data_IF_185895741608
#
_entry.id   IF_185895741608
#
_cell.length_a   1.000
_cell.length_b   1.000
_cell.length_c   1.000
_cell.angle_alpha   90.00
_cell.angle_beta   90.00
_cell.angle_gamma   90.00
#
_symmetry.space_group_name_H-M   'P 1'
#
loop_
_entity.id
_entity.type
_entity.pdbx_description
1 polymer ?
#
# COMPACT_ATOMS: atom_id res chain seq x y z
N UNK A 1 38.20 36.47 -26.92
CA UNK A 1 37.16 36.14 -25.96
C UNK A 1 36.28 35.50 -26.00
N UNK A 2 36.27 34.36 -25.44
CA UNK A 2 35.29 33.49 -25.93
C UNK A 2 34.18 33.82 -24.42
N UNK A 3 33.18 34.02 -24.97
CA UNK A 3 31.82 34.24 -23.94
C UNK A 3 31.62 32.53 -23.23
N UNK A 4 31.83 32.72 -21.97
CA UNK A 4 31.23 31.72 -21.43
C UNK A 4 29.83 31.90 -21.15
N UNK A 5 29.25 30.77 -21.82
CA UNK A 5 27.77 30.43 -21.57
C UNK A 5 27.90 30.04 -19.98
N UNK A 6 26.78 30.53 -19.43
CA UNK A 6 26.51 30.52 -17.72
C UNK A 6 25.44 28.87 -18.26
N UNK A 7 25.60 27.59 -17.24
CA UNK A 7 24.26 26.57 -17.46
C UNK A 7 23.59 27.56 -17.65
N UNK A 8 22.40 27.10 -18.58
CA UNK A 8 21.02 27.22 -18.71
C UNK A 8 20.32 26.99 -17.01
N UNK A 9 19.44 27.24 -16.26
CA UNK A 9 19.02 26.99 -15.07
C UNK A 9 17.75 26.41 -15.72
N UNK A 10 17.21 24.87 -15.66
CA UNK A 10 16.05 24.62 -15.74
C UNK A 10 15.07 25.36 -15.35
N UNK A 11 14.72 26.32 -16.71
CA UNK A 11 13.41 26.61 -16.07
C UNK A 11 11.86 26.04 -15.24
N UNK A 12 11.79 25.56 -14.36
CA UNK A 12 10.36 25.17 -14.73
C UNK A 12 9.27 25.53 -15.46
N UNK A 13 8.52 24.48 -15.78
CA UNK A 13 7.18 24.98 -16.58
C UNK A 13 6.57 25.73 -16.09
N UNK A 14 6.28 26.86 -17.06
CA UNK A 14 4.64 27.76 -16.03
C UNK A 14 3.99 26.55 -15.49
N UNK A 15 3.55 25.62 -15.96
CA UNK A 15 2.54 25.24 -15.85
C UNK A 15 2.74 24.21 -14.33
N UNK A 16 3.97 23.85 -13.82
CA UNK A 16 4.19 23.30 -12.60
C UNK A 16 4.79 24.62 -11.82
N UNK A 17 4.65 25.73 -12.16
CA UNK A 17 4.67 27.12 -10.88
C UNK A 17 3.53 27.31 -10.35
N UNK A 18 2.21 27.14 -11.73
CA UNK A 18 1.03 27.60 -11.02
C UNK A 18 0.60 26.69 -10.34
N UNK A 19 0.45 25.25 -10.75
CA UNK A 19 0.30 24.50 -9.91
C UNK A 19 0.52 24.20 -8.35
N UNK A 20 1.90 24.61 -8.35
CA UNK A 20 2.47 24.55 -7.00
C UNK A 20 2.00 25.58 -6.00
N UNK A 21 1.51 27.07 -6.60
CA UNK A 21 0.74 28.49 -6.38
C UNK A 21 -0.27 28.10 -6.14
N UNK A 22 -0.99 27.11 -6.79
CA UNK A 22 -2.68 27.13 -6.27
C UNK A 22 -3.16 26.34 -4.86
N UNK A 23 -1.68 25.39 -4.98
CA UNK A 23 -1.27 24.13 -3.80
C UNK A 23 -1.28 24.98 -2.60
N UNK A 24 -0.19 25.89 -2.47
CA UNK A 24 0.12 27.05 -1.15
C UNK A 24 -0.98 27.47 -0.94
N UNK A 25 -1.96 28.32 -2.07
CA UNK A 25 -2.78 28.92 -1.40
C UNK A 25 -4.03 28.32 -1.20
N UNK A 26 -4.33 27.16 -1.40
CA UNK A 26 -5.12 26.25 -0.76
C UNK A 26 -4.98 26.02 0.53
N UNK A 27 -3.23 25.42 0.68
CA UNK A 27 -2.69 25.46 2.01
C UNK A 27 -2.87 26.74 2.86
N UNK A 28 -2.83 27.73 2.71
CA UNK A 28 -3.28 28.45 4.03
C UNK A 28 -4.28 29.31 3.61
N UNK A 29 -5.38 28.62 3.07
CA UNK A 29 -6.62 29.03 3.29
C UNK A 29 -7.55 28.84 4.52
N UNK A 30 -7.86 30.01 5.00
CA UNK A 30 -8.95 30.57 6.25
C UNK A 30 -9.73 29.75 6.83
N UNK A 31 -10.65 29.82 5.24
CA UNK A 31 -12.25 29.34 5.82
C UNK A 31 -12.75 27.73 4.56
N UNK A 32 -14.24 27.20 4.70
CA UNK A 32 -14.36 26.24 3.86
C UNK A 32 -14.91 27.09 2.89
N UNK A 33 -15.05 28.56 2.69
CA UNK A 33 -15.31 28.99 1.31
C UNK A 33 -14.25 29.42 0.08
N UNK A 34 -13.21 29.65 1.02
CA UNK A 34 -11.57 29.78 0.49
C UNK A 34 -11.06 28.51 0.03
N UNK A 35 -11.38 27.33 1.13
CA UNK A 35 -11.41 25.75 0.11
C UNK A 35 -11.98 25.63 -0.94
N UNK A 36 -13.22 25.57 -0.93
CA UNK A 36 -13.62 25.54 -2.54
C UNK A 36 -13.39 26.24 -3.98
N UNK A 37 -13.13 27.58 -3.42
CA UNK A 37 -12.44 28.04 -4.37
C UNK A 37 -11.35 28.07 -4.80
N UNK A 38 -10.26 27.32 -4.29
CA UNK A 38 -8.86 26.72 -4.64
C UNK A 38 -9.24 25.53 -5.28
N UNK A 39 -9.40 24.53 -4.41
CA UNK A 39 -10.37 23.13 -4.86
C UNK A 39 -10.76 23.50 -5.85
N UNK A 40 -11.76 24.09 -6.57
CA UNK A 40 -12.19 24.10 -8.04
C UNK A 40 -11.12 24.20 -8.63
N UNK A 41 -10.29 25.27 -8.68
CA UNK A 41 -8.79 26.17 -9.53
C UNK A 41 -8.22 25.01 -9.69
N UNK A 42 -7.46 23.77 -8.60
CA UNK A 42 -6.56 23.18 -8.56
C UNK A 42 -7.22 22.04 -9.41
N UNK A 43 -7.96 21.87 -8.80
CA UNK A 43 -8.78 20.61 -9.86
C UNK A 43 -8.98 20.95 -11.22
N UNK A 44 -9.16 21.68 -11.70
CA UNK A 44 -9.27 21.93 -12.88
C UNK A 44 -7.77 21.69 -13.55
N UNK A 45 -6.75 22.38 -12.55
CA UNK A 45 -5.71 22.13 -13.23
C UNK A 45 -5.14 20.76 -13.80
N UNK A 46 -4.75 20.26 -12.15
CA UNK A 46 -4.63 18.69 -12.47
C UNK A 46 -5.70 17.72 -13.07
N UNK A 47 -7.17 17.69 -13.81
CA UNK A 47 -7.78 17.23 -14.43
C UNK A 47 -7.12 17.57 -15.84
N UNK A 48 -6.40 18.83 -16.67
CA UNK A 48 -5.83 19.18 -18.01
C UNK A 48 -4.48 18.20 -17.90
N UNK A 49 -3.71 17.98 -16.85
CA UNK A 49 -2.34 17.24 -16.51
C UNK A 49 -2.92 15.51 -16.53
N UNK A 50 -4.03 14.78 -15.70
CA UNK A 50 -4.63 13.67 -16.02
C UNK A 50 -5.13 13.37 -17.48
N UNK A 51 -5.53 14.39 -17.94
CA UNK A 51 -6.44 13.80 -19.49
C UNK A 51 -5.54 14.15 -20.13
N UNK A 52 -4.26 14.70 -20.36
CA UNK A 52 -2.92 14.58 -21.10
C UNK A 52 -2.02 13.88 -21.19
N UNK A 53 -2.09 12.42 -19.76
CA UNK A 53 -1.09 11.75 -19.52
C UNK A 53 0.11 12.36 -18.76
N UNK A 54 0.12 13.49 -18.25
CA UNK A 54 1.23 14.34 -17.72
C UNK A 54 1.55 14.16 -16.52
N UNK A 55 1.89 12.89 -15.93
CA UNK A 55 2.20 12.56 -14.45
C UNK A 55 3.93 12.94 -14.17
N UNK A 56 4.62 13.49 -14.76
CA UNK A 56 5.77 13.87 -14.93
C UNK A 56 5.96 15.43 -14.16
N UNK A 57 4.60 16.00 -14.73
CA UNK A 57 4.62 18.05 -14.03
C UNK A 57 3.40 17.77 -12.87
N UNK A 58 2.84 16.73 -12.58
CA UNK A 58 2.50 16.20 -11.37
C UNK A 58 3.55 15.94 -10.20
N UNK A 59 4.63 14.46 -10.65
CA UNK A 59 5.34 14.52 -9.47
C UNK A 59 5.93 15.51 -9.23
N UNK A 60 6.56 16.08 -10.65
CA UNK A 60 7.89 17.55 -10.76
C UNK A 60 7.39 18.36 -9.96
N UNK A 61 5.75 18.64 -9.16
CA UNK A 61 5.30 19.82 -8.16
C UNK A 61 5.28 19.45 -7.05
N UNK A 62 4.80 17.93 -6.92
CA UNK A 62 5.04 17.48 -5.72
C UNK A 62 6.64 17.48 -5.15
N UNK A 63 7.17 16.71 -5.35
CA UNK A 63 9.18 16.92 -5.50
C UNK A 63 9.22 18.43 -5.01
N UNK A 64 9.01 18.74 -6.18
CA UNK A 64 9.23 20.84 -5.55
C UNK A 64 9.20 20.98 -3.94
N UNK A 65 7.64 20.82 -3.86
CA UNK A 65 6.49 20.81 -2.84
C UNK A 65 7.36 20.22 -1.47
N UNK A 66 7.22 19.41 -1.54
CA UNK A 66 7.86 18.50 -0.34
C UNK A 66 9.26 18.88 0.01
N UNK A 67 10.23 20.04 -0.68
CA UNK A 67 11.28 20.13 -0.10
C UNK A 67 11.60 21.37 -0.01
N UNK A 68 10.05 21.67 -0.01
CA UNK A 68 9.93 23.68 0.14
C UNK A 68 8.86 24.15 0.58
N UNK A 69 7.45 23.47 0.83
CA UNK A 69 6.53 23.78 1.71
C UNK A 69 5.58 22.48 1.96
N UNK A 70 5.63 21.75 3.06
CA UNK A 70 5.37 20.75 3.02
C UNK A 70 3.41 20.61 3.39
N UNK A 71 3.15 21.71 3.90
CA UNK A 71 1.77 21.94 3.67
C UNK A 71 0.95 21.80 2.58
N UNK A 72 1.79 22.95 1.31
CA UNK A 72 1.59 22.55 -0.26
C UNK A 72 1.81 21.30 -0.82
N UNK A 73 2.39 20.82 -0.23
CA UNK A 73 2.86 19.61 -1.01
C UNK A 73 1.63 18.03 -0.31
N UNK A 74 1.39 18.37 0.95
CA UNK A 74 0.35 17.81 1.19
C UNK A 74 -1.34 18.02 0.52
N UNK A 75 -1.47 19.48 0.62
CA UNK A 75 -2.65 19.97 0.19
C UNK A 75 -2.98 19.44 -1.52
N UNK A 76 -1.67 19.45 -2.40
CA UNK A 76 -1.35 18.92 -3.86
C UNK A 76 -1.45 17.85 -3.84
N UNK A 77 -0.98 16.63 -3.32
CA UNK A 77 -1.53 15.19 -2.70
C UNK A 77 -2.93 14.81 -2.85
N UNK A 78 -3.44 15.62 -1.81
CA UNK A 78 -4.72 15.26 -0.81
C UNK A 78 -5.62 15.28 -2.78
N UNK A 79 -5.77 16.61 -3.27
CA UNK A 79 -6.60 16.93 -4.24
C UNK A 79 -5.85 16.18 -5.93
N UNK A 80 -4.73 15.65 -5.61
CA UNK A 80 -4.34 14.57 -7.32
C UNK A 80 -5.15 13.36 -6.48
N UNK A 81 -5.29 12.60 -5.46
CA UNK A 81 -5.85 11.96 -5.63
C UNK A 81 -7.05 11.90 -5.63
N UNK A 82 -7.68 12.68 -4.80
CA UNK A 82 -9.42 12.89 -4.76
C UNK A 82 -9.70 12.86 -6.52
N UNK A 83 -9.02 13.57 -7.36
CA UNK A 83 -9.62 13.38 -8.59
C UNK A 83 -8.95 12.61 -9.59
N UNK A 84 -8.37 11.88 -8.68
CA UNK A 84 -7.89 10.23 -9.42
C UNK A 84 -9.07 9.31 -9.29
N UNK A 85 -9.73 9.36 -8.37
CA UNK A 85 -10.45 8.30 -7.36
C UNK A 85 -11.78 8.76 -7.48
N UNK A 86 -12.35 9.75 -7.56
CA UNK A 86 -13.65 10.79 -7.37
C UNK A 86 -13.99 10.85 -8.93
N UNK A 87 -13.64 10.68 -10.14
CA UNK A 87 -13.86 11.05 -11.59
C UNK A 87 -15.23 10.22 -11.99
N UNK A 88 -16.31 10.69 -12.14
CA UNK A 88 -17.26 10.41 -12.57
C UNK A 88 -17.75 10.69 -14.15
N UNK A 89 -16.79 10.83 -15.17
CA UNK A 89 -17.15 11.09 -16.56
C UNK A 89 -18.30 9.93 -17.46
N UNK A 90 -19.62 10.72 -17.76
CA UNK A 90 -20.13 10.15 -18.73
C UNK A 90 -21.39 9.31 -17.70
N UNK A 91 -21.54 10.00 -15.91
CA UNK A 91 -22.46 9.47 -15.33
C UNK A 91 -23.75 10.99 -15.66
N UNK A 92 -25.11 10.37 -16.12
CA UNK A 92 -25.80 11.33 -15.58
C UNK A 92 -26.51 11.81 -14.52
N UNK A 93 -26.41 13.56 -14.31
CA UNK A 93 -26.60 13.86 -12.80
C UNK A 93 -25.66 14.09 -12.65
N UNK A 94 -25.60 14.75 -10.90
CA UNK A 94 -24.52 14.97 -9.82
C UNK A 94 -24.56 13.70 -8.68
N UNK A 95 -23.56 12.95 -9.36
CA UNK A 95 -22.87 11.86 -8.45
C UNK A 95 -21.96 11.70 -7.71
N UNK A 96 -21.83 10.98 -6.15
CA UNK A 96 -20.56 11.25 -6.16
C UNK A 96 -19.94 9.87 -6.24
N UNK A 97 -18.21 9.42 -6.56
CA UNK A 97 -17.88 8.69 -7.21
C UNK A 97 -16.64 8.24 -6.21
N UNK A 98 -16.39 6.74 -5.72
CA UNK A 98 -15.15 6.68 -5.05
C UNK A 98 -14.68 5.23 -5.90
N UNK A 99 -13.27 5.57 -5.94
CA UNK A 99 -12.71 4.42 -6.30
C UNK A 99 -11.89 3.87 -4.73
N UNK A 100 -12.36 2.48 -4.91
CA UNK A 100 -11.36 2.02 -3.41
C UNK A 100 -10.99 0.78 -3.60
N UNK A 101 -9.88 0.32 -2.60
CA UNK A 101 -9.57 -0.85 -2.63
C UNK A 101 -9.45 -1.85 -1.26
N UNK A 102 -9.68 -3.11 -1.46
CA UNK A 102 -9.67 -3.64 -0.07
C UNK A 102 -8.94 -4.92 0.19
N UNK A 103 -7.50 -4.45 0.92
CA UNK A 103 -6.58 -5.48 0.98
C UNK A 103 -6.45 -6.19 1.97
N UNK A 104 -5.75 -7.13 0.98
CA UNK A 104 -5.67 -8.66 2.18
C UNK A 104 -4.43 -9.01 2.41
N UNK A 105 -3.63 -8.94 3.29
CA UNK A 105 -2.57 -9.29 3.66
C UNK A 105 -2.08 -10.70 3.58
N UNK A 106 -1.46 -11.58 3.22
CA UNK A 106 -1.60 -12.96 3.12
C UNK A 106 0.09 -13.42 3.34
N UNK A 107 0.07 -14.49 3.65
CA UNK A 107 1.56 -15.08 3.44
C UNK A 107 1.24 -16.49 3.32
N UNK A 108 2.41 -17.08 2.49
CA UNK A 108 1.97 -18.77 2.15
C UNK A 108 3.49 -19.52 1.78
N UNK A 109 3.68 -20.42 2.03
CA UNK A 109 5.37 -21.51 1.41
C UNK A 109 5.14 -21.29 0.22
N UNK A 110 4.26 -20.70 -0.14
CA UNK A 110 4.00 -21.14 -1.79
C UNK A 110 3.80 -19.85 -2.35
N UNK A 111 3.65 -19.75 -3.30
CA UNK A 111 3.43 -18.32 -4.29
C UNK A 111 2.07 -17.93 -3.77
N UNK A 112 1.84 -16.59 -3.56
CA UNK A 112 0.34 -15.75 -3.03
C UNK A 112 -0.08 -15.92 -4.51
N UNK A 113 -1.54 -16.21 -4.92
CA UNK A 113 -2.20 -16.13 -6.05
C UNK A 113 -2.93 -14.84 -6.22
N UNK A 114 -2.76 -14.35 -7.07
CA UNK A 114 -3.28 -13.15 -8.19
C UNK A 114 -3.79 -13.63 -9.23
N UNK A 115 -4.78 -12.44 -9.63
CA UNK A 115 -5.38 -12.76 -11.04
C UNK A 115 -6.68 -12.49 -11.18
N UNK A 116 -7.51 -13.42 -12.38
CA UNK A 116 -9.03 -13.53 -12.34
C UNK A 116 -9.75 -14.00 -11.51
N UNK A 117 -10.66 -13.72 -10.84
CA UNK A 117 -11.77 -13.70 -10.18
C UNK A 117 -13.07 -14.18 -10.73
N UNK A 118 -13.34 -15.57 -10.31
CA UNK A 118 -14.37 -16.66 -11.12
C UNK A 118 -15.80 -15.52 -10.62
N UNK A 119 -16.82 -15.36 -11.94
CA UNK A 119 -17.85 -14.56 -11.58
C UNK A 119 -18.87 -14.79 -10.18
N UNK A 120 -18.85 -16.38 -9.49
CA UNK A 120 -19.55 -16.62 -8.78
C UNK A 120 -19.00 -16.06 -7.23
N UNK A 121 -17.88 -16.26 -7.14
CA UNK A 121 -17.00 -15.70 -6.01
C UNK A 121 -17.08 -14.19 -6.20
N UNK A 122 -16.60 -13.87 -7.40
CA UNK A 122 -16.85 -12.18 -7.94
C UNK A 122 -18.12 -11.68 -7.07
N UNK A 123 -19.24 -12.14 -7.64
CA UNK A 123 -20.84 -11.83 -7.22
C UNK A 123 -20.88 -12.15 -5.43
N UNK A 124 -20.22 -13.44 -4.68
CA UNK A 124 -20.08 -13.08 -3.10
C UNK A 124 -19.24 -12.23 -2.60
N UNK A 125 -18.40 -12.02 -3.33
CA UNK A 125 -17.61 -10.67 -2.41
C UNK A 125 -18.51 -9.10 -2.80
N UNK A 126 -18.99 -8.98 -3.64
CA UNK A 126 -20.10 -7.96 -4.56
C UNK A 126 -20.96 -8.07 -3.02
N UNK A 127 -21.51 -8.98 -2.70
CA UNK A 127 -22.50 -9.27 -1.54
C UNK A 127 -22.10 -8.94 0.09
N UNK A 128 -20.45 -9.18 0.14
CA UNK A 128 -19.82 -9.47 1.72
C UNK A 128 -20.13 -7.29 1.54
N UNK A 129 -19.36 -7.07 0.56
CA UNK A 129 -19.13 -5.28 0.49
C UNK A 129 -20.39 -4.57 0.51
N UNK A 130 -21.49 -5.03 -0.06
CA UNK A 130 -22.56 -4.34 -0.28
C UNK A 130 -23.39 -4.21 1.44
N UNK A 131 -23.00 -5.75 1.85
CA UNK A 131 -23.70 -5.95 2.98
C UNK A 131 -22.59 -4.69 4.75
N UNK A 132 -21.39 -5.19 4.92
CA UNK A 132 -21.07 -4.71 5.47
C UNK A 132 -19.71 -3.45 5.25
N UNK A 133 -19.59 -3.16 4.15
CA UNK A 133 -18.79 -2.05 4.01
C UNK A 133 -19.01 -1.25 2.79
N UNK A 134 -20.22 -1.05 2.34
CA UNK A 134 -20.55 0.22 1.80
C UNK A 134 -22.09 0.89 2.24
N UNK A 135 -22.69 1.71 2.03
CA UNK A 135 -24.02 2.41 2.48
C UNK A 135 -25.31 1.28 1.49
N UNK A 136 -26.56 1.37 2.19
CA UNK A 136 -27.55 0.68 1.43
C UNK A 136 -27.58 1.16 -0.17
N UNK A 137 -27.60 2.62 -0.32
CA UNK A 137 -27.88 3.25 -1.70
C UNK A 137 -27.14 3.82 -2.23
N UNK A 138 -26.06 2.67 -2.46
CA UNK A 138 -24.85 2.79 -3.80
C UNK A 138 -24.86 1.81 -4.85
N UNK A 139 -24.15 2.50 -6.00
CA UNK A 139 -24.09 1.21 -6.73
C UNK A 139 -22.40 0.74 -7.07
N UNK A 140 -22.23 -0.54 -7.08
CA UNK A 140 -20.82 -0.92 -6.70
C UNK A 140 -20.52 -1.56 -8.40
N UNK A 141 -18.93 -0.85 -8.52
CA UNK A 141 -18.42 -1.66 -9.75
C UNK A 141 -17.31 -2.44 -9.36
N UNK A 142 -16.86 -3.96 -9.55
CA UNK A 142 -15.90 -4.47 -9.08
C UNK A 142 -15.46 -4.57 -10.46
N UNK A 143 -13.55 -4.40 -10.12
CA UNK A 143 -12.79 -5.34 -11.08
C UNK A 143 -13.00 -7.09 -11.00
N UNK A 144 -12.49 -7.70 -12.36
CA UNK A 144 -12.70 -8.99 -11.70
C UNK A 144 -11.05 -9.75 -11.61
N UNK A 145 -10.07 -8.97 -11.19
CA UNK A 145 -8.96 -9.16 -10.86
C UNK A 145 -8.68 -8.94 -9.30
N UNK A 146 -7.82 -10.38 -8.73
CA UNK A 146 -6.75 -10.11 -7.58
C UNK A 146 -5.82 -9.44 -7.62
N UNK A 147 -5.65 -7.88 -7.46
CA UNK A 147 -3.79 -8.00 -7.84
C UNK A 147 -3.35 -8.55 -6.73
N UNK A 148 -1.63 -7.88 -7.37
CA UNK A 148 -0.68 -7.56 -6.36
C UNK A 148 -0.17 -6.69 -6.62
N UNK A 149 0.43 -5.87 -5.58
CA UNK A 149 1.15 -4.40 -5.94
C UNK A 149 1.93 -3.66 -7.03
N UNK A 150 2.42 -5.05 -7.39
CA UNK A 150 2.82 -4.80 -9.18
C UNK A 150 2.28 -4.87 -10.06
N UNK A 151 0.81 -4.78 -9.66
CA UNK A 151 -0.30 -5.07 -10.99
C UNK A 151 -1.71 -3.70 -10.58
N UNK A 152 -1.28 -2.92 -9.29
CA UNK A 152 -2.09 -1.64 -9.06
C UNK A 152 -1.42 -0.79 -10.36
N UNK A 153 -2.66 0.29 -10.39
CA UNK A 153 -1.78 1.20 -11.43
C UNK A 153 -1.08 2.08 -11.14
N UNK A 154 0.16 2.21 -12.01
CA UNK A 154 1.62 3.03 -11.03
C UNK A 154 1.20 4.28 -11.48
N UNK A 155 0.91 5.44 -12.14
CA UNK A 155 0.13 6.23 -12.08
C UNK A 155 -0.80 6.80 -11.68
N UNK A 156 -1.05 8.39 -11.08
CA UNK A 156 -2.29 9.28 -11.57
C UNK A 156 -3.43 9.42 -12.68
N UNK A 157 -2.74 9.33 -14.20
CA UNK A 157 -3.31 9.50 -14.78
C UNK A 157 -3.60 7.85 -14.91
N UNK A 158 -3.36 7.00 -14.78
CA UNK A 158 -3.75 5.04 -15.12
C UNK A 158 -4.80 5.05 -14.04
N UNK A 159 -5.06 5.46 -12.75
CA UNK A 159 -5.67 5.72 -11.83
C UNK A 159 -7.08 5.94 -12.05
N UNK A 160 -7.15 7.40 -12.74
CA UNK A 160 -8.17 7.79 -13.35
C UNK A 160 -8.50 6.91 -14.09
N UNK A 161 -7.97 6.76 -15.38
CA UNK A 161 -8.31 5.61 -16.30
C UNK A 161 -8.96 4.56 -15.58
N UNK A 162 -8.70 3.69 -14.84
CA UNK A 162 -9.35 3.04 -13.96
C UNK A 162 -10.70 2.97 -13.23
N UNK A 163 -10.71 4.26 -12.10
CA UNK A 163 -11.67 4.73 -12.42
C UNK A 163 -12.93 4.99 -13.22
N UNK A 164 -12.84 5.86 -14.26
CA UNK A 164 -13.58 6.01 -15.25
C UNK A 164 -13.99 4.51 -16.06
N UNK A 165 -13.12 3.41 -15.87
CA UNK A 165 -13.39 1.90 -16.57
C UNK A 165 -14.62 1.66 -15.70
N UNK A 166 -14.37 1.24 -14.49
CA UNK A 166 -15.42 0.37 -12.88
C UNK A 166 -16.58 1.50 -12.75
N UNK A 167 -16.70 2.78 -12.94
CA UNK A 167 -17.30 3.81 -13.01
C UNK A 167 -18.63 3.33 -14.46
N UNK A 168 -18.10 3.11 -15.35
CA UNK A 168 -18.73 2.64 -16.42
C UNK A 168 -19.58 1.56 -15.75
N UNK A 169 -19.25 0.00 -15.80
CA UNK A 169 -19.40 -0.69 -14.93
C UNK A 169 -20.13 -0.65 -14.20
N UNK A 170 -20.08 0.24 -13.47
CA UNK A 170 -21.21 0.13 -12.00
C UNK A 170 -22.60 0.88 -12.55
N UNK A 171 -22.59 1.66 -13.47
CA UNK A 171 -23.60 2.28 -13.83
C UNK A 171 -24.45 1.66 -14.80
N UNK A 172 -24.22 0.48 -15.28
CA UNK A 172 -24.68 -0.69 -15.77
C UNK A 172 -24.99 -1.74 -15.14
N UNK A 173 -24.58 -1.73 -13.57
CA UNK A 173 -24.77 -2.86 -12.87
C UNK A 173 -23.83 -4.04 -13.45
N UNK A 174 -22.35 -3.69 -13.99
CA UNK A 174 -21.84 -4.96 -14.64
C UNK A 174 -20.58 -5.14 -13.73
N UNK A 175 -19.65 -6.02 -14.11
CA UNK A 175 -17.95 -6.13 -13.26
C UNK A 175 -17.44 -5.39 -14.64
N UNK A 176 -16.21 -5.09 -14.25
CA UNK A 176 -15.37 -4.61 -15.42
C UNK A 176 -13.92 -5.74 -15.54
N UNK A 177 -14.34 -6.34 -16.59
CA UNK A 177 -13.45 -7.41 -17.06
C UNK A 177 -11.88 -6.95 -17.59
N UNK A 178 -10.67 -7.04 -16.65
CA UNK A 178 -9.76 -6.99 -17.24
C UNK A 178 -9.03 -8.15 -17.74
N UNK A 179 -7.80 -7.94 -19.56
CA UNK A 179 -7.13 -8.92 -19.66
C UNK A 179 -6.13 -9.34 -18.42
N UNK A 180 -6.25 -10.30 -17.53
CA UNK A 180 -4.89 -11.07 -16.36
C UNK A 180 -3.57 -11.01 -17.63
N UNK A 181 -3.86 -11.30 -18.64
CA UNK A 181 -2.53 -11.44 -19.55
C UNK A 181 -1.59 -10.31 -20.21
N UNK A 182 -2.48 -8.84 -19.88
CA UNK A 182 -1.94 -7.29 -19.91
C UNK A 182 -1.42 -7.15 -18.37
N UNK A 183 -1.16 -7.99 -17.47
CA UNK A 183 -0.27 -7.43 -15.93
C UNK A 183 0.35 -7.61 -15.96
N UNK A 184 1.23 -6.78 -15.15
CA UNK A 184 2.82 -7.08 -15.15
C UNK A 184 3.03 -8.91 -14.74
N UNK A 185 4.06 -8.98 -14.43
CA UNK A 185 4.72 -10.66 -13.72
C UNK A 185 4.35 -9.48 -12.08
N UNK A 186 4.07 -10.90 -11.34
CA UNK A 186 4.33 -10.28 -9.82
C UNK A 186 4.73 -11.34 -9.53
N UNK A 187 6.08 -10.68 -8.44
CA UNK A 187 7.05 -11.25 -7.29
C UNK A 187 6.70 -12.20 -6.74
N UNK A 188 7.64 -13.33 -6.29
CA UNK A 188 7.01 -13.93 -5.07
C UNK A 188 7.62 -13.48 -3.70
N UNK A 189 6.46 -13.58 -3.17
CA UNK A 189 7.55 -13.30 -1.47
C UNK A 189 6.51 -14.42 -0.33
N UNK A 190 7.12 -14.48 0.62
CA UNK A 190 6.73 -15.23 1.62
C UNK A 190 5.17 -14.75 2.41
N UNK A 191 5.44 -13.13 2.35
CA UNK A 191 4.00 -12.76 3.05
C UNK A 191 4.04 -11.12 2.09
N UNK A 192 2.75 -10.91 1.28
CA UNK A 192 2.20 -9.85 0.95
C UNK A 192 1.17 -9.24 0.81
N UNK A 193 0.47 -8.50 -0.09
CA UNK A 193 -0.55 -7.93 -0.16
C UNK A 193 -1.73 -8.07 -1.35
N UNK A 194 -2.68 -8.13 -0.96
CA UNK A 194 -3.50 -8.38 -2.37
C UNK A 194 -4.73 -7.64 -2.46
N UNK A 195 -5.53 -7.09 -3.72
CA UNK A 195 -6.07 -6.22 -3.78
C UNK A 195 -7.38 -6.44 -4.56
N UNK A 196 -8.52 -6.50 -3.58
CA UNK A 196 -10.24 -6.27 -4.77
C UNK A 196 -9.87 -4.60 -4.68
N UNK A 197 -10.72 -4.19 -6.25
CA UNK A 197 -10.32 -3.00 -6.06
C UNK A 197 -11.62 -2.81 -7.03
N UNK A 198 -12.14 -1.78 -6.53
CA UNK A 198 -13.94 -1.39 -7.13
C UNK A 198 -14.05 0.17 -7.42
N UNK A 199 -15.05 0.73 -7.70
CA UNK A 199 -15.79 1.88 -7.52
C UNK A 199 -17.13 1.29 -6.68
N UNK A 200 -17.44 2.52 -6.16
CA UNK A 200 -18.89 2.95 -5.32
C UNK A 200 -18.81 3.97 -5.71
N UNK A 201 -20.41 4.15 -6.26
CA UNK A 201 -21.84 5.49 -6.93
C UNK A 201 -22.51 5.52 -6.17
N UNK A 202 -22.97 7.01 -5.73
CA UNK A 202 -24.48 7.38 -5.14
C UNK A 202 -24.87 8.67 -5.33
N UNK A 203 -25.94 9.26 -5.23
CA UNK A 203 -26.53 10.01 -5.34
C UNK A 203 -25.44 11.78 -4.57
N UNK A 204 -25.17 12.66 -4.91
CA UNK A 204 -24.30 13.71 -4.82
C UNK A 204 -24.30 14.14 -2.60
N UNK A 205 -23.93 13.94 -2.08
CA UNK A 205 -24.43 14.30 -0.82
C UNK A 205 -24.21 12.83 0.09
N UNK A 206 -24.76 11.66 -0.69
CA UNK A 206 -25.08 10.61 0.24
C UNK A 206 -24.31 9.76 0.68
N UNK A 207 -24.52 8.98 1.93
CA UNK A 207 -23.61 7.96 1.99
C UNK A 207 -22.96 6.96 1.44
N UNK A 208 -21.45 6.86 1.30
CA UNK A 208 -20.64 5.81 0.11
C UNK A 208 -20.41 4.57 1.20
N UNK A 209 -20.06 4.70 2.66
CA UNK A 209 -19.82 3.40 3.30
C UNK A 209 -20.87 3.54 4.48
N UNK A 210 -20.51 2.52 4.86
CA UNK A 210 -22.10 1.89 6.33
C UNK A 210 -21.60 2.72 7.48
N UNK A 211 -20.57 3.24 7.60
CA UNK A 211 -20.10 4.10 8.66
C UNK A 211 -20.29 5.54 8.57
N UNK A 212 -21.13 6.26 7.56
CA UNK A 212 -21.86 7.16 7.52
C UNK A 212 -23.26 7.21 7.71
N UNK A 213 -23.71 5.80 7.69
CA UNK A 213 -24.99 5.93 7.81
C UNK A 213 -25.35 5.78 9.69
N UNK A 214 -26.37 6.30 10.44
CA UNK A 214 -26.57 5.88 11.51
C UNK A 214 -26.30 5.24 12.77
N UNK A 215 -26.62 3.86 11.83
CA UNK A 215 -26.38 2.76 12.80
C UNK A 215 -24.79 2.14 12.36
N UNK A 216 -24.06 2.95 11.79
CA UNK A 216 -22.58 2.20 11.34
C UNK A 216 -21.37 2.11 12.25
N UNK A 217 -20.89 1.61 12.33
CA UNK A 217 -19.22 1.89 12.83
C UNK A 217 -18.23 1.01 11.86
N UNK A 218 -17.14 1.83 12.14
CA UNK A 218 -16.05 1.38 11.63
C UNK A 218 -15.47 -0.10 12.13
N UNK A 219 -15.21 -0.40 12.70
CA UNK A 219 -15.30 -1.45 14.19
C UNK A 219 -16.00 -2.38 13.56
N UNK A 220 -17.49 -2.49 13.38
CA UNK A 220 -18.32 -3.67 12.99
C UNK A 220 -18.45 -3.81 11.57
N UNK A 221 -17.90 -2.43 10.92
CA UNK A 221 -17.94 -3.23 9.55
C UNK A 221 -16.82 -3.71 9.34
N UNK A 222 -15.36 -3.64 9.22
CA UNK A 222 -14.15 -4.47 9.72
C UNK A 222 -14.20 -5.80 10.31
N UNK A 223 -14.99 -6.08 11.56
CA UNK A 223 -15.13 -7.24 12.10
C UNK A 223 -15.97 -8.25 11.42
N UNK A 224 -17.53 -7.68 10.40
CA UNK A 224 -17.81 -8.52 9.95
C UNK A 224 -17.20 -8.62 8.22
N UNK A 225 -16.67 -7.37 7.76
CA UNK A 225 -16.00 -8.21 6.81
C UNK A 225 -14.78 -8.75 6.96
N UNK A 226 -14.14 -8.96 7.73
CA UNK A 226 -13.00 -10.07 8.08
C UNK A 226 -13.51 -11.29 8.40
N UNK A 227 -14.80 -11.54 9.05
CA UNK A 227 -15.54 -12.94 9.48
C UNK A 227 -16.17 -13.23 7.97
N UNK A 228 -17.01 -12.19 7.58
CA UNK A 228 -17.79 -13.23 6.59
C UNK A 228 -17.26 -12.70 5.17
N UNK A 229 -16.50 -11.83 4.92
CA UNK A 229 -16.26 -10.97 3.46
C UNK A 229 -14.50 -12.01 3.52
N UNK A 230 -14.17 -12.47 4.15
CA UNK A 230 -12.92 -13.41 4.75
C UNK A 230 -13.12 -14.97 4.21
N UNK A 231 -14.26 -15.76 4.61
CA UNK A 231 -15.05 -16.59 4.24
C UNK A 231 -15.34 -16.70 2.99
N UNK A 232 -15.96 -15.67 2.21
CA UNK A 232 -15.93 -15.04 0.36
C UNK A 232 -14.57 -15.16 -0.29
N UNK A 233 -13.47 -14.95 0.42
CA UNK A 233 -12.36 -14.46 -0.41
C UNK A 233 -11.36 -15.77 -0.10
N UNK A 234 -11.94 -16.63 0.79
CA UNK A 234 -11.03 -17.70 0.92
C UNK A 234 -11.00 -18.88 -0.37
N UNK A 235 -11.34 -18.60 -1.07
CA UNK A 235 -11.22 -19.76 -2.21
C UNK A 235 -9.83 -19.29 -3.15
N UNK A 236 -10.17 -18.14 -3.01
CA UNK A 236 -8.89 -17.35 -3.82
C UNK A 236 -8.04 -17.63 -3.24
N UNK A 237 -7.49 -17.83 -2.28
CA UNK A 237 -5.75 -18.08 -1.62
C UNK A 237 -5.78 -19.30 -1.04
N UNK A 238 -5.63 -20.47 -2.26
CA UNK A 238 -4.99 -21.41 -1.24
C UNK A 238 -4.32 -21.87 -0.52
N UNK A 239 -4.11 -22.25 0.30
CA UNK A 239 -2.41 -22.41 0.98
C UNK A 239 -2.26 -21.04 1.63
N UNK A 240 -2.96 -20.11 1.73
CA UNK A 240 -2.51 -18.91 2.18
C UNK A 240 -3.20 -18.40 3.82
N UNK A 241 -2.19 -18.26 4.58
CA UNK A 241 -3.38 -17.90 5.86
C UNK A 241 -3.09 -15.70 5.29
N UNK A 242 -4.21 -15.60 6.18
CA UNK A 242 -4.88 -14.49 5.46
C UNK A 242 -5.43 -13.34 6.42
N UNK A 243 -5.14 -12.14 6.32
CA UNK A 243 -5.68 -10.90 6.98
C UNK A 243 -6.44 -9.88 6.37
N UNK A 244 -8.04 -9.57 6.01
CA UNK A 244 -8.42 -8.55 5.42
C UNK A 244 -8.30 -7.43 6.38
N UNK A 245 -8.12 -6.34 5.48
CA UNK A 245 -8.01 -5.14 6.39
C UNK A 245 -9.26 -4.05 5.46
N UNK A 246 -9.96 -2.94 6.58
CA UNK A 246 -10.80 -2.04 6.18
C UNK A 246 -10.73 -1.40 4.73
N UNK A 247 -11.54 -1.69 3.67
CA UNK A 247 -11.44 -1.24 2.39
C UNK A 247 -11.81 0.46 2.71
N UNK A 248 -11.09 0.94 2.17
CA UNK A 248 -10.86 2.76 1.84
C UNK A 248 -10.79 3.06 0.24
N UNK A 249 -10.88 4.62 0.55
CA UNK A 249 -10.08 5.38 -0.54
C UNK A 249 -8.95 4.72 -1.43
N UNK A 250 -8.33 4.25 -2.59
CA UNK A 250 -7.43 3.45 -3.11
C UNK A 250 -6.48 3.44 -2.77
N UNK A 251 -5.74 5.14 -2.88
CA UNK A 251 -4.28 5.62 -2.08
C UNK A 251 -4.93 5.27 -0.42
N UNK A 252 -5.69 5.16 0.25
CA UNK A 252 -5.96 5.57 1.69
C UNK A 252 -5.44 4.10 2.29
N UNK A 253 -6.35 3.20 1.31
CA UNK A 253 -6.04 2.00 1.17
C UNK A 253 -4.65 1.33 1.29
N UNK A 254 -4.01 1.68 -0.04
CA UNK A 254 -2.67 1.09 -0.22
C UNK A 254 -1.42 1.83 1.04
N UNK A 255 -1.90 3.03 1.36
CA UNK A 255 -1.14 3.63 2.45
C UNK A 255 -1.17 2.89 3.80
N UNK A 256 -2.38 2.23 4.13
CA UNK A 256 -3.13 1.72 5.19
C UNK A 256 -2.52 0.05 5.25
N UNK A 257 -2.30 -0.52 3.67
CA UNK A 257 -1.82 -1.84 3.65
C UNK A 257 -0.59 -1.71 3.74
N UNK A 258 0.53 -1.05 3.28
CA UNK A 258 1.51 -0.41 3.59
C UNK A 258 2.49 -0.77 5.28
N UNK A 259 1.30 0.15 5.57
CA UNK A 259 1.37 0.08 7.33
C UNK A 259 1.13 -1.28 8.24
N UNK A 260 0.44 -1.76 7.85
CA UNK A 260 -0.28 -3.19 8.29
C UNK A 260 0.99 -4.04 7.65
N UNK A 261 1.34 -3.97 7.26
CA UNK A 261 2.45 -4.94 6.38
C UNK A 261 3.39 -5.53 6.75
N UNK A 262 4.00 -4.27 7.19
CA UNK A 262 5.37 -4.32 8.35
C UNK A 262 4.88 -5.38 9.67
N UNK A 263 4.39 -4.98 10.46
CA UNK A 263 4.13 -6.35 11.88
C UNK A 263 3.58 -7.20 10.84
N UNK A 264 2.72 -7.57 9.83
CA UNK A 264 2.57 -8.95 9.36
C UNK A 264 3.49 -9.63 8.93
N UNK A 265 4.54 -9.13 8.30
CA UNK A 265 5.60 -9.72 7.69
C UNK A 265 6.39 -10.41 9.02
N UNK A 266 6.63 -9.87 9.78
CA UNK A 266 7.43 -10.77 11.08
C UNK A 266 6.67 -11.97 11.75
N UNK A 267 5.02 -11.61 11.97
CA UNK A 267 4.22 -12.57 12.14
C UNK A 267 3.86 -13.88 11.21
N UNK A 268 4.57 -13.17 9.80
CA UNK A 268 4.26 -14.29 8.80
C UNK A 268 5.93 -15.18 9.04
N UNK A 269 6.85 -14.55 9.06
CA UNK A 269 8.63 -15.19 9.27
C UNK A 269 8.55 -15.83 10.38
N UNK A 270 7.69 -15.48 11.70
CA UNK A 270 8.20 -16.31 12.66
C UNK A 270 6.99 -17.70 12.58
N UNK A 271 5.85 -17.40 11.93
CA UNK A 271 4.89 -18.91 11.52
C UNK A 271 5.60 -19.45 10.48
N UNK A 272 6.56 -19.09 9.48
CA UNK A 272 6.99 -20.02 8.21
C UNK A 272 8.01 -20.61 9.17
N UNK A 273 9.08 -19.91 9.77
CA UNK A 273 10.01 -20.56 11.22
C UNK A 273 9.65 -21.69 11.78
N UNK A 274 8.47 -21.67 12.67
CA UNK A 274 7.74 -22.76 13.31
C UNK A 274 6.95 -23.70 12.11
N UNK A 275 6.25 -23.56 11.01
CA UNK A 275 5.77 -24.56 10.74
C UNK A 275 6.71 -25.21 9.49
N UNK A 276 7.57 -24.02 8.73
CA UNK A 276 8.43 -24.54 7.10
C UNK A 276 9.91 -25.01 7.92
N UNK A 277 10.21 -24.58 8.73
CA UNK A 277 12.01 -24.78 9.25
C UNK A 277 12.13 -25.65 10.83
N UNK A 278 10.68 -25.56 11.22
CA UNK A 278 10.45 -26.55 12.42
C UNK A 278 11.34 -25.31 13.61
N UNK A 279 11.53 -24.81 13.79
CA UNK A 279 11.67 -23.44 14.49
C UNK A 279 10.62 -23.01 15.79
N UNK A 280 10.61 -23.55 16.84
CA UNK A 280 9.38 -22.48 17.87
C UNK A 280 9.84 -21.36 18.16
N UNK A 281 9.20 -20.53 18.10
CA UNK A 281 9.50 -18.87 18.42
C UNK A 281 10.09 -18.81 19.60
N UNK A 282 9.97 -20.02 20.99
CA UNK A 282 10.84 -19.59 22.11
C UNK A 282 12.33 -20.13 21.94
N UNK A 283 12.55 -20.86 21.04
CA UNK A 283 13.95 -21.31 20.02
C UNK A 283 14.60 -19.96 19.70
N UNK A 284 13.84 -18.81 19.12
CA UNK A 284 14.37 -18.14 18.40
C UNK A 284 14.81 -17.17 19.35
N UNK A 285 15.89 -16.23 18.32
CA UNK A 285 16.16 -14.82 19.55
C UNK A 285 16.35 -14.09 17.69
N UNK A 286 16.02 -12.55 18.23
CA UNK A 286 15.89 -11.73 17.26
C UNK A 286 16.84 -10.48 17.22
N UNK A 287 17.30 -10.09 16.55
CA UNK A 287 18.23 -8.55 16.54
C UNK A 287 17.69 -7.88 15.69
N UNK A 288 17.18 -6.69 15.76
CA UNK A 288 16.64 -5.08 15.42
C UNK A 288 18.23 -4.49 14.95
N UNK A 289 18.07 -3.76 14.05
CA UNK A 289 19.39 -2.82 13.71
C UNK A 289 18.66 -2.28 13.01
N UNK A 290 19.17 -0.51 13.08
CA UNK A 290 18.62 0.22 11.81
C UNK A 290 20.09 0.45 11.03
N UNK A 291 19.32 0.43 9.18
CA UNK A 291 19.82 0.99 8.10
C UNK A 291 19.44 2.16 7.47
N UNK A 292 20.73 2.53 6.94
CA UNK A 292 20.39 4.04 6.10
C UNK A 292 21.35 4.26 4.80
N UNK A 293 21.35 4.94 4.00
CA UNK A 293 21.92 5.36 2.85
C UNK A 293 22.23 7.16 3.88
N UNK A 294 21.08 8.27 3.33
CA UNK A 294 21.63 9.21 4.34
C UNK A 294 20.83 9.72 5.62
N UNK A 295 19.86 8.83 5.70
CA UNK A 295 18.80 9.11 6.63
C UNK A 295 18.64 7.65 7.09
N UNK A 296 18.23 7.02 8.23
CA UNK A 296 17.40 5.73 8.72
C UNK A 296 16.57 5.64 7.75
N UNK A 297 16.47 4.71 6.94
CA UNK A 297 15.12 4.25 5.44
C UNK A 297 14.99 3.10 5.98
N UNK A 298 15.20 2.42 7.00
CA UNK A 298 14.77 1.01 7.03
C UNK A 298 15.10 0.15 8.57
N UNK A 299 14.12 -0.35 9.30
CA UNK A 299 15.03 -1.20 10.37
C UNK A 299 14.78 -2.65 10.01
N UNK A 300 15.78 -3.41 10.51
CA UNK A 300 15.77 -4.85 9.78
C UNK A 300 15.65 -6.05 10.93
N UNK A 301 15.39 -6.94 10.96
CA UNK A 301 15.06 -7.95 12.10
C UNK A 301 15.91 -9.24 11.52
N UNK A 302 17.64 -9.84 11.87
CA UNK A 302 17.45 -10.52 11.50
C UNK A 302 17.08 -11.94 12.90
N UNK A 303 16.39 -13.20 12.72
CA UNK A 303 16.06 -14.17 13.04
C UNK A 303 17.40 -15.02 13.24
N UNK A 304 17.73 -15.33 14.55
CA UNK A 304 18.43 -16.16 14.48
C UNK A 304 18.40 -17.75 15.93
N UNK A 305 19.22 -18.27 15.54
CA UNK A 305 18.60 -19.72 16.95
C UNK A 305 19.44 -19.02 18.28
N UNK A 306 18.62 -19.47 19.01
CA UNK A 306 19.40 -19.32 20.32
C UNK A 306 20.88 -19.30 20.98
N UNK A 307 21.02 -20.90 20.00
CA UNK A 307 22.13 -21.19 20.36
C UNK A 307 23.37 -21.33 19.17
N UNK A 308 23.10 -20.09 18.07
CA UNK A 308 23.60 -20.13 16.92
C UNK A 308 23.68 -18.39 16.74
N UNK A 309 24.70 -18.18 15.79
CA UNK A 309 24.81 -16.69 15.54
C UNK A 309 24.16 -16.48 13.86
N UNK A 310 24.00 -17.47 13.12
CA UNK A 310 23.89 -17.74 12.09
C UNK A 310 22.31 -17.14 12.08
N UNK A 311 22.30 -15.86 11.05
CA UNK A 311 21.12 -15.58 10.58
C UNK A 311 19.76 -16.72 10.15
N UNK A 312 18.83 -17.25 10.34
CA UNK A 312 18.11 -18.29 9.59
C UNK A 312 16.79 -17.49 8.59
N UNK A 313 16.40 -16.38 9.29
CA UNK A 313 15.40 -15.76 7.93
C UNK A 313 15.41 -13.97 8.61
N UNK A 314 15.44 -12.95 7.75
CA UNK A 314 15.57 -11.60 8.41
C UNK A 314 14.38 -10.93 7.67
N UNK A 315 13.59 -10.01 8.66
CA UNK A 315 12.66 -8.96 7.60
C UNK A 315 12.98 -7.75 7.37
N UNK A 316 12.60 -6.77 6.42
CA UNK A 316 13.33 -5.56 6.37
C UNK A 316 11.56 -4.36 6.71
N UNK A 317 11.33 -3.53 7.63
CA UNK A 317 10.64 -2.89 8.46
C UNK A 317 11.28 -1.22 7.48
N UNK A 318 10.38 -0.91 6.70
CA UNK A 318 10.60 0.12 6.21
C UNK A 318 10.03 1.35 6.89
N UNK A 319 10.68 3.14 6.56
CA UNK A 319 10.29 3.30 7.75
C UNK A 319 9.55 4.21 6.97
N UNK A 320 8.15 4.68 6.99
CA UNK A 320 7.00 5.67 5.89
C UNK A 320 7.66 6.79 6.16
N UNK A 321 7.28 7.38 5.16
CA UNK A 321 7.99 9.52 5.10
C UNK A 321 7.98 10.07 6.44
N UNK A 322 6.54 9.83 7.19
CA UNK A 322 6.07 10.49 8.31
C UNK A 322 6.70 9.86 9.31
N UNK A 323 7.19 8.89 9.53
CA UNK A 323 8.01 8.55 10.80
C UNK A 323 8.87 9.41 11.57
N UNK A 324 9.62 9.34 12.53
CA UNK A 324 10.57 10.37 13.33
C UNK A 324 11.32 8.85 13.17
N UNK A 325 10.82 7.62 13.40
CA UNK A 325 12.09 6.58 13.70
C UNK A 325 12.24 5.97 14.69
N UNK A 326 11.76 7.22 16.02
CA UNK A 326 12.60 6.79 17.29
C UNK A 326 11.69 5.71 18.18
N UNK A 327 10.69 5.91 17.70
CA UNK A 327 9.39 4.38 18.21
C UNK A 327 9.08 3.13 17.33
N UNK A 328 10.24 3.05 16.38
CA UNK A 328 10.36 1.64 15.47
C UNK A 328 10.49 0.39 16.27
N UNK A 329 11.85 0.70 16.90
CA UNK A 329 12.33 -0.26 17.43
C UNK A 329 11.29 -0.72 18.73
N UNK A 330 10.59 -0.23 19.00
CA UNK A 330 9.69 -0.56 20.85
C UNK A 330 8.41 -1.13 19.67
N UNK A 331 8.06 -0.88 18.65
CA UNK A 331 6.77 -1.58 18.18
C UNK A 331 7.34 -2.65 17.60
N UNK A 332 8.73 -2.74 16.39
CA UNK A 332 8.73 -4.42 16.37
C UNK A 332 8.96 -5.02 17.27
N UNK A 333 9.62 -5.03 18.53
CA UNK A 333 9.52 -5.65 19.99
C UNK A 333 8.57 -6.09 20.06
N UNK A 334 7.61 -5.04 20.46
CA UNK A 334 6.22 -5.30 20.64
C UNK A 334 5.24 -6.57 19.76
N UNK A 335 5.98 -6.42 18.20
CA UNK A 335 5.26 -7.65 17.70
C UNK A 335 6.09 -8.83 17.00
N UNK A 336 7.27 -8.75 18.12
CA UNK A 336 8.18 -9.93 18.46
C UNK A 336 7.69 -10.97 19.20
N UNK A 337 7.61 -9.97 20.43
CA UNK A 337 6.48 -10.50 21.72
C UNK A 337 5.39 -11.23 21.52
N UNK A 338 4.62 -10.44 20.98
CA UNK A 338 2.96 -10.78 20.66
C UNK A 338 3.45 -12.43 19.74
N UNK A 339 4.71 -12.46 19.08
CA UNK A 339 4.68 -13.63 18.12
C UNK A 339 5.33 -15.16 19.47
N UNK A 340 5.59 -14.63 20.57
CA UNK A 340 6.03 -15.49 21.01
C UNK A 340 8.30 -14.88 21.36
N UNK A 341 8.39 -14.87 20.55
CA UNK A 341 9.66 -14.52 20.63
C UNK A 341 10.25 -13.12 21.78
N UNK A 342 10.80 -14.06 22.98
CA UNK A 342 11.10 -13.06 23.91
C UNK A 342 12.98 -12.69 23.81
N UNK A 343 13.31 -13.15 23.19
CA UNK A 343 14.92 -12.65 23.14
C UNK A 343 15.27 -11.79 22.22
N UNK A 344 15.09 -10.73 22.40
CA UNK A 344 15.27 -9.80 21.53
C UNK A 344 16.47 -8.67 21.94
N UNK A 345 17.32 -8.14 20.86
CA UNK A 345 18.76 -7.37 21.04
C UNK A 345 18.42 -6.28 20.08
N UNK A 346 18.22 -4.80 20.52
CA UNK A 346 18.26 -3.82 19.57
C UNK A 346 19.83 -3.17 19.61
N UNK A 347 20.31 -2.71 18.18
CA UNK A 347 21.47 -2.44 17.83
C UNK A 347 21.62 -0.90 17.55
N UNK A 348 22.12 -0.56 18.63
CA UNK A 348 22.24 1.31 18.35
C UNK A 348 22.70 2.23 17.41
N UNK A 349 23.80 1.34 16.69
CA UNK A 349 24.74 1.87 15.73
C UNK A 349 23.90 1.42 14.01
N UNK A 350 24.39 2.23 13.27
CA UNK A 350 23.65 2.39 12.33
C UNK A 350 24.51 1.70 10.86
N UNK A 351 23.70 0.76 10.52
CA UNK A 351 24.53 -0.29 8.80
C UNK A 351 24.09 0.27 7.94
N UNK A 352 25.21 0.37 6.58
CA UNK A 352 24.92 0.98 5.83
C UNK A 352 23.66 -0.21 4.92
N UNK A 353 23.01 0.55 3.73
CA UNK A 353 21.82 -0.59 3.05
C UNK A 353 22.77 -1.69 2.02
N UNK A 354 23.21 -2.69 2.47
CA UNK A 354 23.71 -3.28 2.10
C UNK A 354 22.92 -4.51 1.12
N UNK A 355 23.47 -5.30 0.39
CA UNK A 355 22.58 -6.53 -0.75
C UNK A 355 23.36 -7.90 -0.70
N UNK A 356 23.04 -8.85 -0.69
CA UNK A 356 24.08 -10.02 -1.04
C UNK A 356 24.44 -9.61 -2.37
N UNK A 357 25.85 -9.91 -3.01
CA UNK A 357 26.55 -9.47 -4.45
C UNK A 357 26.01 -10.91 -5.50
N UNK A 358 25.91 -11.96 -4.84
CA UNK A 358 25.23 -13.30 -5.07
C UNK A 358 23.60 -13.13 -5.69
N UNK A 359 23.22 -12.66 -5.13
CA UNK A 359 21.29 -13.23 -4.50
C UNK A 359 20.61 -11.57 -4.65
N UNK A 360 21.21 -10.78 -4.39
CA UNK A 360 20.70 -9.38 -4.08
C UNK A 360 19.33 -9.08 -3.02
N UNK A 361 19.39 -10.43 -1.94
CA UNK A 361 18.49 -10.60 -1.10
C UNK A 361 19.67 -9.19 0.19
N UNK A 362 18.52 -8.64 0.78
CA UNK A 362 18.94 -7.53 2.03
C UNK A 362 19.89 -8.49 3.01
N UNK A 363 20.72 -7.74 3.59
CA UNK A 363 22.16 -8.30 4.73
C UNK A 363 21.17 -7.90 6.27
N UNK A 364 21.13 -9.20 6.89
CA UNK A 364 20.46 -8.89 8.43
C UNK A 364 21.31 -8.61 9.42
N UNK A 365 21.11 -7.79 10.26
CA UNK A 365 22.18 -7.97 11.71
C UNK A 365 22.22 -9.10 12.24
N UNK A 366 22.95 -9.80 12.53
CA UNK A 366 23.62 -10.58 13.80
C UNK A 366 23.68 -10.76 14.96
N UNK A 367 24.18 -11.87 16.46
CA UNK A 367 24.46 -11.57 17.20
C UNK A 367 25.60 -10.70 17.78
N UNK A 368 27.00 -10.70 16.44
CA UNK A 368 27.88 -10.33 16.59
C UNK A 368 28.26 -8.69 16.25
N UNK A 369 26.74 -8.05 16.07
CA UNK A 369 27.11 -6.87 15.71
C UNK A 369 27.41 -6.89 14.11
N UNK A 370 27.29 -8.03 12.90
CA UNK A 370 27.61 -7.76 11.30
C UNK A 370 25.77 -7.84 11.20
N UNK A 371 26.17 -6.93 9.75
CA UNK A 371 25.17 -7.59 8.73
C UNK A 371 25.78 -8.52 8.15
N UNK A 372 24.71 -9.63 8.21
CA UNK A 372 25.28 -11.51 7.44
C UNK A 372 23.88 -11.65 6.61
N UNK A 373 24.30 -12.56 5.48
CA UNK A 373 23.21 -13.32 4.45
C UNK A 373 22.38 -13.98 5.37
N UNK A 374 21.17 -13.82 5.45
CA UNK A 374 20.17 -14.98 5.89
C UNK A 374 19.98 -16.79 5.35
N UNK A 375 20.72 -17.81 6.08
CA UNK A 375 20.52 -18.74 5.61
C UNK A 375 19.96 -19.85 6.23
N UNK A 376 19.16 -20.20 5.22
CA UNK A 376 18.05 -21.38 5.94
C UNK A 376 18.55 -22.79 6.06
N UNK A 377 17.98 -23.41 6.90
CA UNK A 377 19.23 -24.95 7.42
C UNK A 377 19.22 -25.58 6.03
N UNK A 378 19.81 -26.49 5.63
CA UNK A 378 20.39 -27.01 4.40
C UNK A 378 18.88 -28.47 4.79
N UNK A 379 17.97 -28.62 4.21
CA UNK A 379 17.12 -30.28 4.05
C UNK A 379 15.94 -29.92 4.96
N UNK A 380 14.79 -30.16 4.37
CA UNK A 380 13.95 -31.08 3.10
C UNK A 380 12.91 -30.35 1.88
N UNK A 381 13.33 -30.05 0.90
CA UNK A 381 11.96 -29.87 -0.42
C UNK A 381 11.28 -28.95 -0.76
N UNK A 382 11.40 -27.96 0.29
CA UNK A 382 10.56 -26.88 -0.18
C UNK A 382 11.44 -25.32 -0.63
N UNK A 383 11.74 -25.01 -1.54
CA UNK A 383 12.20 -23.42 -2.35
C UNK A 383 11.37 -22.84 -1.76
N UNK A 384 10.91 -22.20 -0.58
CA UNK A 384 10.37 -21.05 -0.16
C UNK A 384 11.08 -19.88 -1.04
N UNK A 385 9.71 -18.68 -1.59
CA UNK A 385 10.75 -17.31 -1.54
C UNK A 385 11.39 -17.05 -0.92
N UNK A 386 12.72 -16.81 -1.12
CA UNK A 386 13.63 -16.04 0.04
C UNK A 386 13.21 -14.71 0.04
N UNK A 387 12.63 -14.11 -0.58
CA UNK A 387 12.23 -12.59 -1.02
C UNK A 387 11.25 -11.95 0.23
N UNK A 388 11.09 -11.03 1.01
CA UNK A 388 10.25 -10.45 1.52
C UNK A 388 9.56 -9.04 1.02
N UNK A 389 8.49 -8.65 1.19
CA UNK A 389 8.43 -7.30 0.52
C UNK A 389 8.51 -5.91 1.61
#
# INVERSE_FOLDING_TARGET
MSRNRLPRRKHQSPEIEELMQLARALAQSSSRIEDGFWETRLAARIDKLIKNSDDDSLSAALDTLNKTDQRGCDALADMIEFRCESRGEGIQGERDVLLFAAPVLAWSRYAIPSGPIAAEALANLRVQLAAHIFAADVRLGLADILFSPDQLPPSYSETARLTGKLVKAAVHSRDLHLDAGQLGETMSFLSDTRYLVGVVVAEKGAALFRWQETDGSRETALARWRTQGGEALRPLLPACASELLLPLAFHSACREAERQSRPYSIRASVAFLNTGVNIAADRLAAVIAPFKENRIEEYRVGFVHKNSNNVVHGVVWPLLDVEDGNDTPAQIEAVLRECGVDDIRVIEHTFPLEYCDDCGAPLYPDSEDEAVHAELPEDDGARAPQHLH
#
